data_IF_584612455687
#
_entry.id   IF_584612455687
#
_cell.length_a   1.000
_cell.length_b   1.000
_cell.length_c   1.000
_cell.angle_alpha   90.00
_cell.angle_beta   90.00
_cell.angle_gamma   90.00
#
_symmetry.space_group_name_H-M   'P 1'
#
loop_
_entity.id
_entity.type
_entity.pdbx_description
1 polymer ?
#
# COMPACT_ATOMS: atom_id res chain seq x y z
N UNK A 1 -7.60 14.77 -40.34
CA UNK A 1 -9.43 14.16 -40.23
C UNK A 1 -9.33 13.59 -38.93
N UNK A 2 -10.80 14.10 -38.45
CA UNK A 2 -10.74 13.25 -36.92
C UNK A 2 -11.57 12.12 -37.22
N UNK A 3 -11.30 11.06 -36.42
CA UNK A 3 -11.46 10.05 -36.43
C UNK A 3 -13.27 8.88 -36.25
N UNK A 4 -13.69 10.30 -35.83
CA UNK A 4 -15.60 10.34 -35.44
C UNK A 4 -16.21 11.29 -35.73
N UNK A 5 -17.41 11.04 -35.49
CA UNK A 5 -18.29 12.37 -36.56
C UNK A 5 -18.53 12.72 -34.73
N UNK A 6 -19.02 14.21 -34.77
CA UNK A 6 -19.92 14.98 -33.56
C UNK A 6 -21.34 14.30 -33.71
N UNK A 7 -21.78 14.56 -32.60
CA UNK A 7 -23.16 14.05 -31.99
C UNK A 7 -24.46 14.82 -33.26
N UNK A 8 -24.30 16.10 -33.63
CA UNK A 8 -25.29 16.39 -34.70
C UNK A 8 -24.90 15.68 -35.94
N UNK A 9 -23.65 15.03 -36.31
CA UNK A 9 -23.70 14.57 -37.49
C UNK A 9 -23.75 13.16 -37.50
N UNK A 10 -23.99 12.55 -36.45
CA UNK A 10 -24.60 11.46 -36.02
C UNK A 10 -26.21 11.05 -36.17
N UNK A 11 -27.26 12.33 -35.36
CA UNK A 11 -28.31 12.50 -35.57
C UNK A 11 -28.81 12.60 -36.77
N UNK A 12 -27.86 13.40 -38.00
CA UNK A 12 -28.34 13.28 -39.10
C UNK A 12 -28.17 12.32 -40.18
N UNK A 13 -27.36 11.01 -39.84
CA UNK A 13 -27.48 10.37 -39.90
C UNK A 13 -28.57 9.06 -40.06
N UNK A 14 -29.01 9.05 -38.51
CA UNK A 14 -29.84 8.94 -38.12
C UNK A 14 -31.17 8.95 -39.37
N UNK A 15 -30.91 10.50 -38.79
CA UNK A 15 -32.49 11.10 -39.59
C UNK A 15 -32.76 10.58 -41.11
N UNK A 16 -31.53 10.46 -41.93
CA UNK A 16 -31.71 10.18 -43.24
C UNK A 16 -31.26 8.48 -43.55
N UNK A 17 -31.17 7.65 -42.57
CA UNK A 17 -31.25 6.47 -42.41
C UNK A 17 -32.46 6.05 -42.67
N UNK A 18 -32.99 7.11 -41.62
CA UNK A 18 -35.09 6.51 -41.17
C UNK A 18 -35.60 6.88 -42.57
N UNK A 19 -34.63 8.04 -43.37
CA UNK A 19 -36.14 8.62 -44.98
C UNK A 19 -35.69 7.87 -45.48
N UNK A 20 -34.86 7.16 -45.68
CA UNK A 20 -34.28 6.03 -46.67
C UNK A 20 -35.03 4.40 -46.58
N UNK A 21 -35.49 4.54 -45.59
CA UNK A 21 -36.59 3.08 -44.88
C UNK A 21 -35.63 2.38 -44.14
N UNK A 22 -34.39 2.81 -44.30
CA UNK A 22 -33.17 1.63 -43.25
C UNK A 22 -32.61 1.71 -44.77
N UNK A 23 -32.63 1.43 -45.75
CA UNK A 23 -31.78 1.33 -46.75
C UNK A 23 -30.23 2.71 -47.04
N UNK A 24 -29.43 1.81 -46.53
CA UNK A 24 -27.59 2.47 -46.16
C UNK A 24 -27.49 3.12 -47.36
N UNK A 25 -27.75 2.42 -48.70
CA UNK A 25 -27.06 3.18 -49.84
C UNK A 25 -27.82 4.06 -50.20
N UNK A 26 -29.02 4.12 -50.45
CA UNK A 26 -29.53 5.33 -50.85
C UNK A 26 -29.54 6.07 -49.26
N UNK A 27 -29.01 6.11 -47.96
CA UNK A 27 -28.97 7.14 -47.40
C UNK A 27 -27.56 7.77 -47.59
N UNK A 28 -26.45 7.22 -47.54
CA UNK A 28 -25.31 7.37 -48.49
C UNK A 28 -25.20 8.44 -49.59
N UNK A 29 -26.23 8.11 -50.69
CA UNK A 29 -26.28 9.43 -51.43
C UNK A 29 -27.15 10.62 -50.86
N UNK A 30 -27.86 10.08 -50.39
CA UNK A 30 -29.01 11.16 -49.78
C UNK A 30 -28.26 12.31 -48.97
N UNK A 31 -27.43 11.43 -48.01
CA UNK A 31 -26.60 12.65 -47.61
C UNK A 31 -25.46 13.60 -47.96
N UNK A 32 -24.94 12.51 -48.85
CA UNK A 32 -23.87 13.87 -49.58
C UNK A 32 -24.24 14.59 -50.03
N UNK A 33 -25.83 14.56 -51.07
CA UNK A 33 -26.68 15.59 -51.15
C UNK A 33 -27.60 16.76 -50.40
N UNK A 34 -27.80 16.02 -49.10
CA UNK A 34 -28.01 17.24 -48.60
C UNK A 34 -26.59 17.74 -47.46
N UNK A 35 -25.60 17.68 -47.90
CA UNK A 35 -24.37 18.21 -46.70
C UNK A 35 -23.08 17.87 -47.51
N UNK A 36 -22.98 18.62 -48.54
CA UNK A 36 -21.92 18.62 -49.85
C UNK A 36 -20.59 19.00 -49.29
N UNK A 37 -20.44 19.75 -47.99
CA UNK A 37 -19.29 20.21 -47.57
C UNK A 37 -19.04 19.49 -46.29
N UNK A 38 -19.87 18.20 -45.74
CA UNK A 38 -19.55 17.53 -45.08
C UNK A 38 -18.69 15.98 -45.36
N UNK A 39 -17.97 15.12 -44.78
CA UNK A 39 -17.42 13.87 -45.05
C UNK A 39 -18.55 13.37 -45.23
N UNK A 40 -18.58 12.17 -45.70
CA UNK A 40 -19.25 11.18 -46.62
C UNK A 40 -19.34 10.13 -45.79
N UNK A 41 -19.99 9.34 -44.80
CA UNK A 41 -19.92 8.15 -44.14
C UNK A 41 -20.43 7.12 -45.04
N UNK A 42 -19.42 6.03 -44.49
CA UNK A 42 -19.90 4.92 -44.97
C UNK A 42 -21.06 4.26 -44.87
N UNK A 43 -22.06 3.32 -45.98
CA UNK A 43 -22.99 2.98 -45.47
C UNK A 43 -23.35 1.90 -44.36
N UNK A 44 -22.07 1.29 -43.97
CA UNK A 44 -21.89 0.64 -42.61
C UNK A 44 -22.22 1.32 -41.38
N UNK A 45 -21.86 2.59 -41.33
CA UNK A 45 -21.79 3.47 -40.25
C UNK A 45 -23.49 4.14 -40.08
N UNK A 46 -24.09 4.36 -40.94
CA UNK A 46 -25.43 4.67 -40.98
C UNK A 46 -25.93 3.63 -40.15
N UNK A 47 -25.86 2.31 -40.85
CA UNK A 47 -26.46 0.96 -39.76
C UNK A 47 -26.01 1.17 -38.83
N UNK A 48 -24.39 0.92 -37.94
CA UNK A 48 -24.20 1.18 -37.03
C UNK A 48 -24.59 2.21 -35.96
N UNK A 49 -24.65 3.43 -36.46
CA UNK A 49 -25.26 4.49 -35.37
C UNK A 49 -26.41 4.50 -35.16
N UNK A 50 -27.47 3.80 -36.18
CA UNK A 50 -28.68 3.67 -35.61
C UNK A 50 -29.16 2.36 -34.76
N UNK A 51 -28.41 1.09 -34.73
CA UNK A 51 -28.52 0.21 -33.89
C UNK A 51 -27.71 0.36 -32.74
N UNK A 52 -26.92 1.32 -32.96
CA UNK A 52 -26.16 1.84 -31.67
C UNK A 52 -27.22 2.58 -30.59
N UNK A 53 -27.64 3.16 -31.33
CA UNK A 53 -28.73 4.46 -30.76
C UNK A 53 -30.19 3.57 -30.57
N UNK A 54 -30.36 2.69 -30.95
CA UNK A 54 -31.50 1.86 -30.57
C UNK A 54 -31.26 0.84 -29.44
N UNK A 55 -30.21 0.53 -29.28
CA UNK A 55 -29.71 -0.94 -28.51
C UNK A 55 -29.60 -0.11 -27.27
N UNK A 56 -29.17 0.97 -26.97
CA UNK A 56 -28.00 1.61 -25.85
C UNK A 56 -28.71 3.01 -25.93
N UNK A 57 -29.09 3.42 -26.75
CA UNK A 57 -29.99 5.05 -26.25
C UNK A 57 -28.68 6.03 -26.38
N UNK A 58 -27.16 5.85 -26.72
CA UNK A 58 -26.46 6.63 -26.90
C UNK A 58 -25.66 6.27 -28.28
N UNK A 59 -25.05 7.55 -28.80
CA UNK A 59 -23.83 7.62 -30.26
C UNK A 59 -22.55 7.23 -29.71
N UNK A 60 -22.43 6.92 -28.46
CA UNK A 60 -20.91 7.01 -27.62
C UNK A 60 -20.53 6.07 -27.59
N UNK A 61 -19.40 5.39 -28.76
CA UNK A 61 -18.63 4.44 -29.09
C UNK A 61 -17.72 3.69 -27.97
N UNK A 62 -18.62 2.64 -27.32
CA UNK A 62 -17.58 1.82 -26.23
C UNK A 62 -16.68 1.55 -26.60
N UNK A 63 -15.75 1.94 -25.95
CA UNK A 63 -14.10 1.41 -26.09
C UNK A 63 -14.66 0.29 -25.03
N UNK A 64 -14.34 -0.90 -25.55
CA UNK A 64 -14.09 -2.34 -24.68
C UNK A 64 -13.13 -1.84 -23.51
N UNK A 65 -13.80 -1.81 -22.70
CA UNK A 65 -12.79 -1.44 -21.44
C UNK A 65 -12.28 -3.01 -21.04
N UNK A 66 -12.18 -3.94 -21.56
CA UNK A 66 -11.93 -5.52 -21.45
C UNK A 66 -10.33 -5.08 -21.46
N UNK A 67 -9.02 -4.61 -22.03
CA UNK A 67 -8.05 -4.62 -22.06
C UNK A 67 -7.36 -4.02 -20.48
N UNK A 68 -8.40 -2.75 -19.78
CA UNK A 68 -7.86 -2.01 -19.15
C UNK A 68 -8.48 -2.56 -17.80
N UNK A 69 -9.31 -3.72 -17.95
CA UNK A 69 -9.93 -4.37 -16.59
C UNK A 69 -8.98 -5.35 -16.40
N UNK A 70 -8.68 -6.16 -17.74
CA UNK A 70 -7.77 -7.24 -17.65
C UNK A 70 -6.04 -6.90 -17.09
N UNK A 71 -6.26 -5.60 -17.42
CA UNK A 71 -4.70 -5.15 -16.67
C UNK A 71 -4.92 -4.45 -15.42
N UNK A 72 -5.76 -3.81 -14.70
CA UNK A 72 -6.21 -3.45 -13.50
C UNK A 72 -6.30 -4.95 -12.65
N UNK A 73 -7.50 -5.85 -12.79
CA UNK A 73 -7.53 -7.43 -12.13
C UNK A 73 -6.19 -7.85 -11.75
N UNK A 74 -5.28 -8.07 -12.98
CA UNK A 74 -3.81 -8.65 -13.07
C UNK A 74 -3.27 -7.61 -12.16
N UNK A 75 -2.96 -6.28 -11.87
CA UNK A 75 -2.03 -5.21 -11.40
C UNK A 75 -2.63 -5.53 -10.02
N UNK A 76 -4.04 -5.77 -9.51
CA UNK A 76 -4.73 -6.13 -8.26
C UNK A 76 -4.17 -7.32 -7.27
N UNK A 77 -4.30 -8.32 -8.50
CA UNK A 77 -3.72 -9.62 -7.88
C UNK A 77 -2.19 -9.64 -7.94
N UNK A 78 -1.28 -9.06 -8.37
CA UNK A 78 -0.29 -8.71 -8.24
C UNK A 78 0.36 -8.07 -7.04
N UNK A 79 -0.40 -6.88 -6.60
CA UNK A 79 -0.42 -6.21 -5.50
C UNK A 79 -0.85 -7.06 -4.23
N UNK A 80 -1.63 -7.82 -4.12
CA UNK A 80 -2.45 -8.52 -3.17
C UNK A 80 -1.28 -9.49 -2.37
N UNK A 81 -1.22 -10.27 -3.72
CA UNK A 81 0.18 -11.42 -3.82
C UNK A 81 1.53 -10.49 -2.63
N UNK A 82 2.11 -9.59 -3.42
CA UNK A 82 2.90 -8.45 -2.66
C UNK A 82 2.82 -8.14 -1.20
N UNK A 83 1.63 -7.30 -0.82
CA UNK A 83 0.66 -7.65 0.90
C UNK A 83 1.54 -8.70 1.41
N UNK A 84 0.11 -9.70 1.01
CA UNK A 84 0.56 -11.21 1.13
C UNK A 84 1.87 -11.59 1.88
N UNK A 85 2.78 -11.91 1.26
CA UNK A 85 4.38 -11.78 1.43
C UNK A 85 4.64 -11.01 2.88
N UNK A 86 4.50 -9.69 3.31
CA UNK A 86 4.73 -8.62 3.49
C UNK A 86 4.15 -9.12 4.76
N UNK A 87 2.69 -9.83 5.08
CA UNK A 87 1.97 -9.91 6.18
C UNK A 87 2.66 -11.59 7.06
N UNK A 88 3.40 -12.39 6.31
CA UNK A 88 3.67 -13.42 6.73
C UNK A 88 5.32 -13.45 7.00
N UNK A 89 5.74 -12.13 6.56
CA UNK A 89 7.50 -12.14 6.59
C UNK A 89 7.44 -11.00 6.62
N UNK A 90 7.35 -10.04 7.41
CA UNK A 90 7.45 -8.89 7.76
C UNK A 90 8.78 -8.17 7.68
N UNK A 91 9.96 -8.87 7.77
CA UNK A 91 11.22 -8.81 8.42
C UNK A 91 11.95 -9.32 6.89
N UNK A 92 11.01 -9.43 6.16
CA UNK A 92 11.96 -9.41 4.22
C UNK A 92 11.92 -7.90 3.60
N UNK A 93 13.67 -7.78 3.14
CA UNK A 93 13.55 -7.02 2.65
C UNK A 93 13.12 -6.71 1.29
N UNK A 94 13.02 -5.74 0.40
CA UNK A 94 12.53 -5.53 -0.93
C UNK A 94 12.79 -6.44 -1.76
N UNK A 95 14.10 -6.11 -1.44
CA UNK A 95 15.12 -6.70 -2.62
C UNK A 95 14.84 -8.45 -2.84
N UNK A 96 14.59 -9.11 -1.23
CA UNK A 96 14.60 -10.37 -0.90
C UNK A 96 13.17 -10.91 -1.25
N UNK A 97 11.98 -9.86 -1.57
CA UNK A 97 11.12 -9.75 -1.54
C UNK A 97 10.60 -10.22 -3.47
N UNK A 98 11.47 -9.00 -3.75
CA UNK A 98 11.64 -8.84 -5.40
C UNK A 98 11.96 -10.42 -6.01
N UNK A 99 13.36 -10.74 -5.86
CA UNK A 99 13.72 -12.01 -5.87
C UNK A 99 12.89 -13.35 -5.57
N UNK A 100 11.82 -13.46 -4.69
CA UNK A 100 10.69 -14.05 -4.43
C UNK A 100 9.73 -14.34 -5.15
N UNK A 101 8.92 -13.13 -5.50
CA UNK A 101 8.18 -13.18 -6.05
C UNK A 101 8.03 -12.39 -7.65
N UNK A 102 9.32 -12.07 -8.10
CA UNK A 102 9.35 -12.21 -9.17
C UNK A 102 9.08 -10.78 -10.23
N UNK A 103 8.85 -9.93 -9.10
CA UNK A 103 8.37 -8.55 -9.20
C UNK A 103 9.34 -7.78 -8.76
N UNK A 104 9.85 -6.59 -9.73
CA UNK A 104 10.25 -5.25 -9.43
C UNK A 104 10.44 -4.63 -8.62
N UNK A 105 11.67 -4.12 -7.60
CA UNK A 105 11.45 -3.52 -6.29
C UNK A 105 10.54 -2.44 -6.24
N UNK A 106 10.88 -1.85 -7.43
CA UNK A 106 9.86 -0.79 -7.58
C UNK A 106 8.16 -0.78 -7.55
N UNK A 107 7.93 -1.64 -8.41
CA UNK A 107 6.41 -1.81 -8.17
C UNK A 107 6.26 -2.58 -6.47
N UNK A 108 7.06 -3.14 -5.90
CA UNK A 108 6.74 -3.72 -4.80
C UNK A 108 7.07 -2.67 -3.71
N UNK A 109 7.63 -1.27 -4.11
CA UNK A 109 7.91 0.02 -3.01
C UNK A 109 6.63 0.63 -3.22
N UNK A 110 6.01 0.75 -4.54
CA UNK A 110 4.45 1.54 -4.19
C UNK A 110 3.96 0.93 -4.10
N UNK A 111 3.04 -0.10 -4.43
CA UNK A 111 2.07 -1.01 -3.52
C UNK A 111 2.19 -1.30 -1.96
N UNK A 112 3.40 -1.03 -1.11
CA UNK A 112 4.05 -1.16 0.33
C UNK A 112 3.47 0.57 0.44
N UNK A 113 4.21 1.68 -0.28
CA UNK A 113 3.72 2.77 -0.02
C UNK A 113 2.20 2.94 -0.02
N UNK A 114 1.32 2.58 -1.38
CA UNK A 114 0.39 3.15 -1.23
C UNK A 114 -0.65 2.21 -0.35
N UNK A 115 -0.51 0.91 0.47
CA UNK A 115 -0.88 0.35 1.44
C UNK A 115 -0.67 0.90 2.89
N UNK A 116 0.44 2.06 2.99
CA UNK A 116 0.90 2.42 4.10
C UNK A 116 1.82 2.00 5.13
N UNK A 117 2.46 1.13 4.40
CA UNK A 117 3.30 -0.17 4.99
C UNK A 117 4.66 0.69 4.59
N UNK A 118 5.24 0.97 5.84
CA UNK A 118 6.97 1.61 5.94
C UNK A 118 7.60 0.98 6.95
N UNK A 119 9.07 0.36 6.30
CA UNK A 119 10.09 0.32 7.40
C UNK A 119 10.19 1.09 8.67
N UNK A 120 10.53 -0.01 9.15
CA UNK A 120 10.70 0.05 11.21
C UNK A 120 11.93 -0.78 11.78
N UNK A 121 12.66 0.03 12.61
CA UNK A 121 13.60 -0.80 12.84
C UNK A 121 13.27 -1.08 14.63
N UNK A 122 13.71 -2.40 14.46
CA UNK A 122 13.01 -2.96 16.09
C UNK A 122 14.09 -2.32 17.16
N UNK A 123 13.49 -2.06 18.04
CA UNK A 123 14.27 -1.82 18.71
C UNK A 123 14.85 -2.68 20.20
N UNK A 124 15.64 -3.00 20.48
CA UNK A 124 15.87 -4.33 21.59
C UNK A 124 15.69 -3.46 22.76
N UNK A 125 14.70 -4.04 23.54
CA UNK A 125 14.69 -3.58 24.47
C UNK A 125 15.02 -5.02 25.92
N UNK A 126 14.92 -4.41 27.23
CA UNK A 126 15.01 -5.68 28.15
C UNK A 126 13.81 -6.07 28.16
N UNK A 127 14.21 -7.56 28.10
CA UNK A 127 13.10 -8.75 28.25
C UNK A 127 12.22 -9.00 29.74
N UNK A 128 11.35 -7.37 29.80
CA UNK A 128 10.64 -7.28 31.16
C UNK A 128 9.51 -8.89 31.12
N UNK A 129 10.02 -9.13 32.53
CA UNK A 129 8.68 -10.46 32.98
C UNK A 129 7.69 -9.52 33.76
N UNK A 130 6.69 -10.28 33.56
CA UNK A 130 5.36 -9.69 34.39
C UNK A 130 5.85 -8.92 35.73
N UNK A 131 6.40 -9.76 36.87
CA UNK A 131 6.89 -9.94 37.97
C UNK A 131 7.66 -8.22 37.99
N UNK A 132 8.47 -8.33 36.65
CA UNK A 132 9.30 -6.89 36.88
C UNK A 132 8.59 -5.37 36.61
N UNK A 133 7.26 -5.28 36.27
CA UNK A 133 6.51 -4.50 36.45
C UNK A 133 6.46 -4.04 37.53
N UNK A 134 5.82 -4.70 38.25
CA UNK A 134 5.49 -4.46 40.08
C UNK A 134 6.65 -3.77 40.58
N UNK A 135 8.03 -4.59 40.35
CA UNK A 135 9.34 -4.42 41.11
C UNK A 135 10.08 -2.93 40.53
N UNK A 136 9.37 -2.79 39.44
CA UNK A 136 9.58 -1.09 39.01
C UNK A 136 8.79 -0.02 39.30
N UNK A 137 7.37 -0.41 39.61
CA UNK A 137 6.63 0.34 39.90
C UNK A 137 7.09 0.73 41.24
N UNK A 138 7.37 -0.42 42.15
CA UNK A 138 8.05 -0.01 43.62
C UNK A 138 8.96 0.82 43.75
N UNK A 139 9.76 0.43 43.07
CA UNK A 139 10.90 1.27 43.15
C UNK A 139 10.68 2.77 42.77
N UNK A 140 10.04 3.08 41.53
CA UNK A 140 10.08 4.28 41.23
C UNK A 140 9.08 5.13 42.50
N UNK A 141 7.99 4.45 42.96
CA UNK A 141 6.88 4.91 43.75
C UNK A 141 7.83 5.35 45.33
N UNK A 142 8.75 4.06 45.64
CA UNK A 142 9.85 4.40 46.83
C UNK A 142 10.75 5.50 46.26
N UNK A 143 11.06 5.62 45.14
CA UNK A 143 12.29 6.82 44.59
C UNK A 143 11.61 7.92 44.94
N UNK A 144 10.16 8.36 44.44
CA UNK A 144 9.54 9.54 44.48
C UNK A 144 9.13 9.96 45.76
N UNK A 145 9.23 9.08 46.74
CA UNK A 145 9.07 9.43 48.35
C UNK A 145 9.68 9.76 48.87
N UNK A 146 10.77 9.02 48.72
CA UNK A 146 12.73 9.34 49.49
C UNK A 146 12.89 10.81 48.61
N UNK A 147 12.41 11.62 47.34
CA UNK A 147 12.83 12.55 46.83
C UNK A 147 11.87 13.79 47.40
N UNK A 148 10.79 13.62 47.94
CA UNK A 148 9.73 14.27 48.79
C UNK A 148 10.04 14.47 50.09
N UNK A 149 10.41 13.68 50.44
CA UNK A 149 11.24 13.91 52.18
C UNK A 149 12.30 14.33 52.00
N UNK A 150 13.08 14.40 51.16
CA UNK A 150 14.85 14.91 51.21
C UNK A 150 14.93 15.30 49.87
N UNK A 151 14.94 16.68 49.68
CA UNK A 151 14.81 17.36 48.03
C UNK A 151 16.02 17.05 47.48
N UNK A 152 17.23 16.81 48.42
CA UNK A 152 18.38 16.86 48.02
C UNK A 152 18.82 15.22 47.30
N UNK A 153 18.03 14.40 47.73
CA UNK A 153 18.17 12.94 47.42
C UNK A 153 18.93 12.56 46.68
N UNK A 154 19.02 12.77 45.27
CA UNK A 154 18.88 12.49 43.82
C UNK A 154 20.76 12.87 43.48
N UNK A 155 20.87 14.08 44.42
CA UNK A 155 22.09 14.75 44.39
C UNK A 155 23.17 13.79 45.30
N UNK A 156 22.39 13.20 46.08
CA UNK A 156 23.49 11.64 47.14
C UNK A 156 23.74 10.40 46.47
N UNK A 157 23.07 10.46 45.33
CA UNK A 157 22.86 9.28 44.65
C UNK A 157 24.21 8.81 43.50
N UNK A 158 24.86 8.00 43.91
CA UNK A 158 26.37 8.00 42.71
C UNK A 158 25.56 6.48 41.69
N UNK A 159 25.27 6.93 40.49
CA UNK A 159 25.14 6.01 39.48
C UNK A 159 26.66 5.31 39.03
N UNK A 160 26.45 3.69 38.63
CA UNK A 160 27.48 2.92 38.19
C UNK A 160 26.59 2.29 37.42
N UNK A 161 27.41 1.73 36.20
CA UNK A 161 27.18 0.92 35.40
C UNK A 161 28.22 -0.23 34.89
N UNK A 162 28.18 -1.45 34.68
CA UNK A 162 29.10 -2.20 34.25
C UNK A 162 29.30 -2.43 32.65
N UNK A 163 30.23 -1.81 31.80
CA UNK A 163 30.46 -1.93 30.18
C UNK A 163 30.60 -3.27 30.12
N UNK A 164 30.52 -3.77 29.41
CA UNK A 164 31.69 -5.33 29.05
C UNK A 164 31.90 -5.01 27.54
N UNK A 165 32.89 -4.98 27.21
CA UNK A 165 33.94 -4.81 26.35
C UNK A 165 34.59 -5.96 26.18
N UNK A 166 33.95 -6.27 24.40
CA UNK A 166 34.43 -7.36 24.13
C UNK A 166 35.17 -6.97 22.53
N UNK A 167 36.46 -8.26 22.82
CA UNK A 167 37.39 -8.00 21.45
C UNK A 167 37.00 -8.15 20.47
N UNK A 168 35.43 -8.43 19.77
CA UNK A 168 34.53 -8.67 18.75
C UNK A 168 34.32 -7.70 18.29
N UNK A 169 33.68 -6.22 18.95
CA UNK A 169 33.01 -5.16 18.43
C UNK A 169 31.87 -5.29 18.95
N UNK A 170 31.35 -4.30 18.79
CA UNK A 170 29.80 -3.94 19.39
C UNK A 170 29.51 -4.54 17.68
N UNK A 171 28.29 -5.13 17.77
CA UNK A 171 27.25 -5.59 16.53
C UNK A 171 26.53 -4.69 16.22
N UNK A 172 26.84 -3.85 14.86
CA UNK A 172 25.72 -2.86 14.24
C UNK A 172 24.17 -3.62 14.40
N UNK A 173 23.70 -2.95 15.15
CA UNK A 173 22.05 -3.62 15.39
C UNK A 173 21.03 -2.59 13.97
N UNK A 174 21.39 -1.84 13.18
CA UNK A 174 20.87 -1.09 12.60
C UNK A 174 20.52 -1.76 11.83
N UNK A 175 21.19 -3.33 11.13
CA UNK A 175 20.61 -4.22 10.05
C UNK A 175 19.35 -4.68 9.71
N UNK A 176 19.08 -4.30 11.52
CA UNK A 176 17.90 -5.52 11.67
C UNK A 176 15.82 -4.13 11.54
N UNK A 177 15.26 -5.03 10.41
CA UNK A 177 14.28 -3.85 10.21
C UNK A 177 12.77 -4.82 9.56
N UNK A 178 12.03 -4.14 10.13
CA UNK A 178 10.45 -4.78 9.90
C UNK A 178 9.11 -4.00 9.09
N UNK A 179 8.84 -4.73 8.16
CA UNK A 179 7.69 -3.70 7.55
C UNK A 179 6.90 -3.75 8.51
N UNK A 180 6.51 -2.16 8.76
CA UNK A 180 4.87 -2.20 9.78
C UNK A 180 3.74 -2.08 9.39
N UNK A 181 2.94 -2.85 9.79
CA UNK A 181 1.73 -3.07 9.29
C UNK A 181 0.88 -2.23 10.04
N UNK A 182 -0.46 -1.61 9.40
CA UNK A 182 -1.10 -0.58 10.12
C UNK A 182 -1.93 -2.08 11.29
N UNK A 183 -2.51 -1.55 12.34
CA UNK A 183 -3.07 -2.18 13.29
C UNK A 183 -2.55 -3.21 13.95
N UNK A 184 -1.32 -3.75 13.53
CA UNK A 184 -0.65 -4.52 14.08
C UNK A 184 0.26 -3.98 15.33
N UNK A 185 -0.55 -3.54 16.32
CA UNK A 185 0.43 -3.10 18.09
C UNK A 185 -0.19 -4.06 18.41
N UNK A 186 0.79 -4.92 18.86
CA UNK A 186 0.97 -5.86 20.00
C UNK A 186 2.10 -6.85 19.95
N UNK A 187 3.28 -6.77 20.85
CA UNK A 187 3.95 -7.65 21.47
C UNK A 187 4.80 -8.65 20.78
N UNK A 188 5.81 -7.32 19.90
CA UNK A 188 6.69 -8.62 19.28
C UNK A 188 8.19 -8.40 20.44
N UNK A 189 7.41 -9.49 21.61
CA UNK A 189 8.80 -9.98 22.35
C UNK A 189 9.72 -10.67 21.48
N UNK A 190 10.27 -10.24 20.49
CA UNK A 190 12.10 -10.65 20.21
C UNK A 190 13.17 -10.90 21.01
N UNK A 191 12.85 -12.09 22.34
CA UNK A 191 13.62 -12.67 23.09
C UNK A 191 14.75 -13.42 22.65
N UNK A 192 16.02 -12.62 22.32
CA UNK A 192 17.29 -13.49 22.94
C UNK A 192 17.38 -13.56 23.87
N UNK A 193 17.53 -14.56 24.63
CA UNK A 193 17.95 -14.66 25.87
C UNK A 193 19.18 -14.28 26.10
N UNK A 194 19.40 -13.30 26.71
CA UNK A 194 20.62 -13.13 27.09
C UNK A 194 20.67 -13.37 28.99
N UNK A 195 21.54 -14.26 29.52
CA UNK A 195 21.51 -14.43 30.97
C UNK A 195 22.40 -13.31 31.20
N UNK A 196 21.59 -12.63 32.05
CA UNK A 196 22.33 -11.64 33.30
C UNK A 196 22.25 -12.00 34.71
N UNK A 197 22.87 -12.96 35.25
CA UNK A 197 22.93 -12.93 36.97
C UNK A 197 22.61 -11.96 37.69
N UNK A 198 21.87 -11.85 37.75
CA UNK A 198 21.47 -10.74 38.79
C UNK A 198 21.92 -11.16 40.42
N UNK A 199 23.06 -10.92 41.10
CA UNK A 199 23.47 -11.57 42.19
C UNK A 199 23.47 -9.68 43.06
N UNK A 200 22.18 -9.91 43.54
CA UNK A 200 22.61 -8.62 44.88
C UNK A 200 22.48 -9.21 46.05
N UNK A 201 23.55 -10.21 46.49
CA UNK A 201 23.71 -10.31 47.68
C UNK A 201 23.66 -8.92 48.86
N UNK A 202 22.48 -8.73 49.40
CA UNK A 202 22.49 -7.69 51.12
C UNK A 202 23.10 -8.44 51.64
N UNK A 203 24.61 -7.96 52.02
CA UNK A 203 25.39 -8.31 53.14
C UNK A 203 24.89 -7.56 54.38
N UNK A 204 23.85 -8.32 55.03
CA UNK A 204 23.26 -7.80 56.31
C UNK A 204 24.64 -8.64 57.32
N UNK A 205 25.08 -8.01 57.77
CA UNK A 205 26.27 -8.26 58.83
C UNK A 205 25.54 -6.94 60.03
N UNK A 206 25.27 -7.07 61.21
CA UNK A 206 25.01 -7.05 62.51
C UNK A 206 26.09 -7.41 63.67
#
# INVERSE_FOLDING_TARGET
MPRTYSNSEYADMVFVYGFCNGNALKAVREYARRFPNRRVPNRRVFMLTFNRLRETGTFSIRQENNRFQAALRRDLQAGNRILQHFDNHPETSVRNASAVLGVSPQTIWRTVKGDNRYPYHIQKVQNLLPQDHWNRLNFCNWYLQTCHNDILFPSKIMWSDEATFTRGGIINQRNYGLIKIPGLLENTNFSKSFLLMSGLEFGTTF
#
